data_IF_363856809463
#
_entry.id   IF_363856809463
#
_cell.length_a   1.000
_cell.length_b   1.000
_cell.length_c   1.000
_cell.angle_alpha   90.00
_cell.angle_beta   90.00
_cell.angle_gamma   90.00
#
_symmetry.space_group_name_H-M   'P 1'
#
loop_
_entity.id
_entity.type
_entity.pdbx_description
1 polymer ?
#
# COMPACT_ATOMS: atom_id res chain seq x y z
N UNK A 1 -8.78 11.91 16.56
CA UNK A 1 -9.10 11.12 15.24
C UNK A 1 -7.43 10.82 14.44
N UNK A 2 -7.50 10.04 14.22
CA UNK A 2 -6.02 9.57 13.01
C UNK A 2 -5.87 9.99 12.18
N UNK A 3 -4.40 10.72 12.18
CA UNK A 3 -4.63 11.72 11.10
C UNK A 3 -3.50 10.63 9.54
N UNK A 4 -3.75 10.12 8.59
CA UNK A 4 -2.74 9.58 7.77
C UNK A 4 -2.74 10.43 5.93
N UNK A 5 -1.60 9.92 6.00
CA UNK A 5 -1.23 10.40 4.31
C UNK A 5 -0.51 8.99 3.43
N UNK A 6 -1.15 8.55 2.50
CA UNK A 6 -0.12 8.33 1.68
C UNK A 6 0.46 8.99 0.55
N UNK A 7 1.67 8.33 0.44
CA UNK A 7 2.18 9.77 -0.61
C UNK A 7 3.11 8.12 -1.60
N UNK A 8 2.48 8.46 -2.54
CA UNK A 8 3.31 8.13 -3.93
C UNK A 8 2.71 7.50 -5.64
N UNK A 9 2.17 6.34 -5.49
CA UNK A 9 1.50 5.34 -6.61
C UNK A 9 0.47 6.06 -6.72
N UNK A 10 -0.08 5.91 -7.87
CA UNK A 10 -1.27 5.84 -8.06
C UNK A 10 -1.65 4.91 -9.46
N UNK A 11 -2.48 4.03 -9.87
CA UNK A 11 -2.49 3.59 -11.40
C UNK A 11 -4.10 2.76 -11.22
N UNK A 12 -4.29 2.44 -12.74
CA UNK A 12 -5.96 1.67 -12.72
C UNK A 12 -5.06 0.65 -12.95
N UNK A 13 -5.32 -0.70 -12.19
CA UNK A 13 -5.28 -1.84 -12.44
C UNK A 13 -6.74 -2.39 -13.53
N UNK A 14 -6.48 -3.03 -14.82
CA UNK A 14 -7.04 -3.29 -16.17
C UNK A 14 -7.15 -5.08 -16.23
N UNK A 15 -8.30 -5.15 -15.85
CA UNK A 15 -8.74 -6.79 -16.25
C UNK A 15 -9.00 -6.87 -17.41
N UNK A 16 -7.94 -7.34 -18.30
CA UNK A 16 -8.25 -7.74 -19.88
C UNK A 16 -9.34 -8.37 -20.31
N UNK A 17 -9.66 -9.32 -19.71
CA UNK A 17 -10.62 -10.24 -19.84
C UNK A 17 -12.08 -9.11 -20.04
N UNK A 18 -12.39 -8.94 -19.02
CA UNK A 18 -13.48 -8.14 -18.70
C UNK A 18 -13.35 -6.51 -19.02
N UNK A 19 -12.34 -6.30 -19.56
CA UNK A 19 -12.33 -4.68 -20.18
C UNK A 19 -12.69 -3.34 -19.16
N UNK A 20 -12.33 -3.32 -17.77
CA UNK A 20 -12.72 -2.63 -16.66
C UNK A 20 -11.36 -2.80 -16.28
N UNK A 21 -11.27 -1.17 -15.75
CA UNK A 21 -10.42 -0.60 -14.70
C UNK A 21 -10.78 -0.06 -13.68
N UNK A 22 -9.73 -0.37 -12.60
CA UNK A 22 -10.40 -0.22 -10.97
C UNK A 22 -9.04 0.76 -10.45
N UNK A 23 -9.47 1.79 -9.94
CA UNK A 23 -8.10 2.78 -9.40
C UNK A 23 -7.68 1.75 -8.36
N UNK A 24 -6.34 2.25 -8.37
CA UNK A 24 -4.96 0.98 -7.34
C UNK A 24 -4.01 1.37 -7.29
N UNK A 25 -3.22 1.24 -6.56
CA UNK A 25 -1.60 1.82 -6.28
C UNK A 25 -1.39 1.40 -4.84
N UNK A 26 -0.16 1.29 -4.39
CA UNK A 26 -0.10 0.71 -2.75
C UNK A 26 -0.32 2.35 -2.02
N UNK A 27 0.33 3.51 -2.38
CA UNK A 27 0.25 4.29 -1.43
C UNK A 27 -1.57 5.20 -1.27
N UNK A 28 -1.94 4.72 -2.43
CA UNK A 28 -3.54 5.49 -3.09
C UNK A 28 -4.31 3.90 -2.17
N UNK A 29 -4.22 3.41 -2.22
CA UNK A 29 -5.04 2.08 -1.58
C UNK A 29 -4.84 2.33 -0.23
N UNK A 30 -3.75 2.58 0.01
CA UNK A 30 -3.67 2.52 1.44
C UNK A 30 -4.62 4.02 2.06
N UNK A 31 -4.46 5.05 1.51
CA UNK A 31 -5.61 6.21 1.77
C UNK A 31 -6.95 6.43 2.05
N UNK A 32 -7.23 5.18 0.61
CA UNK A 32 -8.61 4.87 0.53
C UNK A 32 -8.80 3.89 1.67
N UNK A 33 -8.13 3.00 2.03
CA UNK A 33 -8.69 1.72 2.93
C UNK A 33 -8.70 2.39 4.59
N UNK A 34 -7.80 3.67 4.71
CA UNK A 34 -7.57 4.50 5.84
C UNK A 34 -9.14 5.03 6.10
N UNK A 35 -9.37 5.92 4.62
CA UNK A 35 -10.33 6.58 4.87
C UNK A 35 -11.72 5.51 5.39
N UNK A 36 -11.44 4.72 4.84
CA UNK A 36 -12.93 3.57 4.98
C UNK A 36 -12.86 3.02 6.52
N UNK A 37 -11.74 3.14 7.28
CA UNK A 37 -11.57 2.75 8.82
C UNK A 37 -12.03 3.53 9.42
N UNK A 38 -12.36 5.29 8.47
CA UNK A 38 -12.86 6.17 9.83
C UNK A 38 -11.61 7.31 9.96
N UNK A 39 -10.40 7.15 9.13
CA UNK A 39 -9.69 8.30 9.82
C UNK A 39 -9.27 9.01 8.97
N UNK A 40 -8.82 10.47 9.14
CA UNK A 40 -8.68 11.51 7.97
C UNK A 40 -7.69 11.13 7.39
N UNK A 41 -7.89 10.77 5.82
CA UNK A 41 -6.94 10.51 5.11
C UNK A 41 -6.86 11.42 3.67
N UNK A 42 -5.61 11.14 3.73
CA UNK A 42 -5.03 12.26 2.28
C UNK A 42 -3.59 11.49 1.55
N UNK A 43 -3.78 11.79 0.44
CA UNK A 43 -3.20 11.26 -0.71
C UNK A 43 -2.13 12.29 -1.09
N UNK A 44 -1.38 12.11 -1.42
CA UNK A 44 -0.53 13.12 -2.60
C UNK A 44 0.69 12.23 -3.48
N UNK A 45 0.25 12.35 -4.65
CA UNK A 45 0.97 11.49 -5.26
C UNK A 45 1.01 12.73 -7.00
N UNK A 46 1.25 12.21 -8.23
CA UNK A 46 1.76 12.89 -9.60
C UNK A 46 0.72 12.04 -10.21
N UNK A 47 -0.46 12.84 -10.63
CA UNK A 47 -1.58 12.18 -11.92
C UNK A 47 -1.02 13.12 -13.45
N UNK A 48 -1.31 12.26 -14.17
CA UNK A 48 -1.58 12.19 -15.76
C UNK A 48 -2.73 13.54 -16.05
N UNK A 49 -2.91 13.53 -17.67
CA UNK A 49 -4.08 13.90 -17.57
C UNK A 49 -4.93 13.34 -18.81
N UNK A 50 -4.81 12.01 -18.52
CA UNK A 50 -5.78 11.19 -19.33
C UNK A 50 -6.77 10.39 -18.77
N UNK A 51 -7.95 9.58 -19.32
CA UNK A 51 -8.98 8.79 -18.48
C UNK A 51 -8.37 7.92 -17.44
N UNK A 52 -7.21 7.64 -17.13
CA UNK A 52 -6.94 6.78 -16.09
C UNK A 52 -7.15 7.41 -15.04
N UNK A 53 -5.77 8.89 -15.37
CA UNK A 53 -6.11 10.01 -13.97
C UNK A 53 -7.39 10.40 -13.80
N UNK A 54 -8.27 11.27 -14.31
CA UNK A 54 -9.95 11.18 -14.64
C UNK A 54 -10.65 10.18 -13.57
N UNK A 55 -10.32 8.96 -13.94
CA UNK A 55 -10.75 8.10 -13.32
C UNK A 55 -10.71 8.00 -11.39
N UNK A 56 -9.78 7.82 -11.32
CA UNK A 56 -8.92 7.93 -10.06
C UNK A 56 -8.90 9.03 -8.96
N UNK A 57 -9.15 10.15 -9.78
CA UNK A 57 -9.16 11.55 -9.22
C UNK A 57 -10.66 11.60 -8.84
N UNK A 58 -11.59 11.70 -9.59
CA UNK A 58 -13.26 11.00 -9.35
C UNK A 58 -13.51 10.35 -8.01
N UNK A 59 -12.46 9.30 -8.34
CA UNK A 59 -13.14 7.96 -7.33
C UNK A 59 -12.59 8.54 -5.89
N UNK A 60 -10.92 9.14 -5.29
CA UNK A 60 -11.19 9.94 -4.63
C UNK A 60 -12.11 11.21 -4.09
N UNK A 61 -12.34 12.02 -4.86
CA UNK A 61 -13.79 12.97 -4.64
C UNK A 61 -14.80 12.27 -3.51
N UNK A 62 -15.32 11.35 -4.43
CA UNK A 62 -16.17 10.80 -4.15
C UNK A 62 -16.55 9.98 -3.09
N UNK A 63 -14.72 9.38 -2.51
CA UNK A 63 -14.71 8.86 -1.04
C UNK A 63 -14.41 9.66 0.34
N UNK A 64 -13.95 11.39 -0.50
CA UNK A 64 -13.78 12.44 0.30
C UNK A 64 -11.91 12.19 1.02
N UNK A 65 -11.23 11.74 0.04
CA UNK A 65 -9.94 11.60 0.61
C UNK A 65 -9.32 12.75 -0.02
N UNK A 66 -8.49 13.51 0.98
CA UNK A 66 -7.73 14.89 0.67
C UNK A 66 -6.89 14.43 -0.13
N UNK A 67 -6.66 15.33 -1.55
CA UNK A 67 -5.44 15.47 -2.31
C UNK A 67 -5.27 16.65 -2.61
N UNK A 68 -5.47 17.57 -1.76
CA UNK A 68 -5.20 19.16 -2.13
C UNK A 68 -3.49 19.23 -2.64
N UNK A 69 -2.42 18.51 -1.95
CA UNK A 69 -1.09 18.28 -2.35
C UNK A 69 -0.72 17.26 -3.30
N UNK A 70 -1.84 16.79 -4.64
CA UNK A 70 -1.31 16.42 -5.59
C UNK A 70 -0.68 17.18 -6.36
N UNK A 71 0.17 16.34 -7.56
CA UNK A 71 0.45 17.07 -9.06
C UNK A 71 -0.13 16.51 -9.98
N UNK A 72 -0.30 17.51 -10.98
CA UNK A 72 -0.97 17.24 -12.24
C UNK A 72 -0.41 17.62 -13.27
N UNK A 73 0.56 16.80 -14.16
CA UNK A 73 1.21 16.81 -15.48
C UNK A 73 0.52 16.17 -16.23
N UNK A 74 1.49 16.91 -18.00
CA UNK A 74 0.87 16.52 -19.29
C UNK A 74 1.33 15.10 -19.34
N UNK A 75 0.42 14.05 -19.35
CA UNK A 75 1.23 12.91 -19.96
C UNK A 75 0.41 11.78 -19.58
N UNK A 76 0.84 10.16 -19.85
CA UNK A 76 0.18 9.11 -19.48
C UNK A 76 -0.05 8.74 -18.02
N UNK A 77 -1.38 8.53 -16.80
CA UNK A 77 -1.22 7.81 -15.76
C UNK A 77 -1.00 6.48 -15.83
N UNK A 78 -0.52 5.85 -14.44
CA UNK A 78 0.18 4.39 -14.62
C UNK A 78 -0.91 3.79 -14.41
N UNK A 79 -0.75 2.59 -15.02
CA UNK A 79 -1.92 1.55 -15.18
C UNK A 79 -0.55 0.05 -15.29
N UNK A 80 -1.55 -0.69 -15.14
CA UNK A 80 -1.36 -2.45 -14.60
C UNK A 80 -2.52 -3.28 -15.83
N UNK A 81 -2.00 -3.82 -16.18
CA UNK A 81 -2.66 -5.06 -16.99
C UNK A 81 -2.83 -6.45 -16.35
N UNK A 82 -4.10 -6.99 -15.93
CA UNK A 82 -4.22 -8.32 -15.09
C UNK A 82 -5.02 -9.17 -15.78
N UNK A 83 -4.54 -10.24 -15.31
CA UNK A 83 -5.60 -11.17 -15.71
C UNK A 83 -6.33 -12.00 -14.18
N UNK A 84 -7.46 -12.20 -13.77
CA UNK A 84 -8.23 -12.63 -12.90
C UNK A 84 -8.57 -14.57 -13.48
N UNK A 85 -7.70 -15.36 -12.50
CA UNK A 85 -8.13 -17.00 -12.09
C UNK A 85 -8.32 -17.09 -10.92
N UNK A 86 -9.23 -17.93 -10.98
CA UNK A 86 -9.81 -18.39 -9.52
C UNK A 86 -9.52 -17.25 -8.71
N UNK A 87 -9.94 -16.03 -8.67
CA UNK A 87 -9.72 -15.40 -7.58
C UNK A 87 -8.43 -14.41 -7.17
N UNK A 88 -7.40 -15.33 -7.87
CA UNK A 88 -5.83 -14.50 -7.96
C UNK A 88 -5.45 -13.64 -9.32
N UNK A 89 -4.70 -13.08 -8.77
CA UNK A 89 -4.63 -12.28 -10.45
C UNK A 89 -2.84 -12.32 -10.97
N UNK A 90 -2.76 -12.07 -12.50
CA UNK A 90 -1.73 -12.41 -12.95
C UNK A 90 -1.14 -11.23 -13.71
N UNK A 91 -0.25 -10.54 -13.32
CA UNK A 91 0.36 -9.11 -13.89
C UNK A 91 0.52 -9.58 -15.96
N UNK A 92 0.39 -9.20 -16.13
CA UNK A 92 0.49 -9.25 -17.96
C UNK A 92 1.22 -8.08 -17.95
N UNK A 93 1.46 -6.65 -18.06
CA UNK A 93 1.82 -5.94 -18.19
C UNK A 93 1.30 -4.51 -17.55
N UNK A 94 2.75 -3.78 -17.70
CA UNK A 94 2.41 -1.75 -17.21
C UNK A 94 3.39 -0.86 -17.59
N UNK A 95 3.20 0.18 -17.39
CA UNK A 95 3.79 1.21 -18.13
C UNK A 95 4.46 1.89 -16.97
N UNK A 96 4.81 0.62 -15.69
CA UNK A 96 5.76 0.86 -14.63
C UNK A 96 5.60 2.43 -13.83
N UNK A 97 4.05 2.74 -13.69
CA UNK A 97 3.55 4.34 -13.12
C UNK A 97 3.06 5.45 -13.88
N UNK A 98 3.47 5.28 -15.17
CA UNK A 98 3.47 6.29 -16.11
C UNK A 98 4.35 7.99 -15.58
N UNK A 99 3.49 8.53 -15.94
CA UNK A 99 3.78 9.96 -15.64
C UNK A 99 4.54 10.13 -14.19
N UNK A 100 4.17 9.43 -12.80
CA UNK A 100 5.11 9.26 -11.65
C UNK A 100 6.48 9.21 -11.78
N UNK A 101 6.65 7.81 -12.50
CA UNK A 101 8.22 7.36 -13.03
C UNK A 101 8.96 8.51 -13.58
N UNK A 102 8.19 9.44 -14.87
CA UNK A 102 9.04 10.55 -15.30
C UNK A 102 9.45 11.78 -14.72
N UNK A 103 8.08 11.87 -13.46
CA UNK A 103 8.52 13.24 -12.62
C UNK A 103 7.96 12.26 -11.44
N UNK A 104 9.13 11.67 -10.77
CA UNK A 104 9.07 11.58 -9.08
C UNK A 104 8.37 12.71 -8.65
N UNK A 105 7.63 12.74 -7.44
CA UNK A 105 7.09 13.81 -6.57
C UNK A 105 8.17 14.14 -5.82
N UNK A 106 8.35 15.59 -5.60
CA UNK A 106 9.45 16.48 -5.32
C UNK A 106 9.19 16.73 -4.14
N UNK A 107 9.14 16.97 -2.97
CA UNK A 107 8.44 17.83 -1.43
C UNK A 107 9.11 19.02 -1.48
N UNK A 108 8.20 20.26 -1.72
CA UNK A 108 8.63 21.81 -1.69
C UNK A 108 8.57 22.05 0.43
N UNK A 109 8.67 22.97 1.03
CA UNK A 109 8.80 23.66 2.11
C UNK A 109 6.86 23.41 2.62
N UNK A 110 5.90 24.03 2.01
CA UNK A 110 4.52 23.83 1.82
C UNK A 110 4.11 22.25 2.03
N UNK A 111 4.82 21.54 1.47
CA UNK A 111 4.42 20.06 1.03
C UNK A 111 4.89 19.42 3.05
N UNK A 112 5.78 19.56 3.30
CA UNK A 112 6.98 19.10 4.30
C UNK A 112 6.23 20.22 5.79
N UNK A 113 5.46 21.39 5.70
CA UNK A 113 4.58 21.56 6.69
C UNK A 113 3.27 21.11 6.81
N UNK A 114 2.85 20.53 5.54
CA UNK A 114 1.38 19.73 5.31
C UNK A 114 1.82 18.37 5.92
N UNK A 115 2.29 17.65 6.00
CA UNK A 115 2.80 16.35 6.18
C UNK A 115 2.91 16.28 7.93
N UNK A 116 3.85 17.44 8.27
CA UNK A 116 3.59 17.10 10.01
C UNK A 116 2.92 17.61 10.65
N UNK A 117 1.57 17.76 10.06
CA UNK A 117 0.13 17.81 10.55
C UNK A 117 -0.81 16.11 10.55
N UNK A 118 0.20 14.99 10.04
CA UNK A 118 0.07 13.62 10.14
C UNK A 118 0.74 12.89 11.14
N UNK A 119 -0.15 11.84 11.70
CA UNK A 119 0.56 11.17 12.29
C UNK A 119 1.15 9.93 11.90
N UNK A 120 0.91 9.75 10.47
CA UNK A 120 1.41 8.68 9.68
C UNK A 120 1.75 8.92 8.32
N UNK A 121 2.90 8.73 8.15
CA UNK A 121 3.27 8.38 6.36
C UNK A 121 3.28 6.90 5.92
N UNK A 122 2.58 6.65 5.03
CA UNK A 122 2.58 5.51 4.34
C UNK A 122 2.93 5.55 2.61
N UNK A 123 3.97 4.78 2.31
CA UNK A 123 4.51 4.92 0.93
C UNK A 123 4.75 3.39 0.79
N UNK A 124 5.58 3.60 -0.50
CA UNK A 124 5.57 1.83 -1.10
C UNK A 124 6.85 1.43 -2.16
N UNK A 125 7.40 0.38 -2.48
CA UNK A 125 8.35 0.12 -3.58
C UNK A 125 7.78 0.34 -4.65
N UNK A 126 6.81 0.82 -5.07
CA UNK A 126 6.17 1.22 -6.82
C UNK A 126 6.16 3.06 -6.61
N UNK A 127 6.25 3.78 -4.97
CA UNK A 127 6.24 4.98 -5.38
C UNK A 127 7.14 6.33 -5.58
N UNK A 128 7.96 5.58 -6.26
CA UNK A 128 9.22 6.34 -6.48
C UNK A 128 9.71 7.39 -5.52
N UNK A 129 9.76 6.89 -4.66
CA UNK A 129 9.59 8.29 -3.35
C UNK A 129 10.99 8.15 -2.35
N UNK A 130 12.30 7.17 -3.13
CA UNK A 130 13.42 6.63 -1.85
C UNK A 130 14.08 7.85 -1.65
N UNK A 131 14.57 8.64 -2.70
CA UNK A 131 15.57 9.98 -2.28
C UNK A 131 14.66 10.70 -2.15
N UNK A 132 13.37 11.03 -1.50
CA UNK A 132 12.33 11.61 -0.57
C UNK A 132 12.37 11.07 1.21
N UNK A 133 12.83 9.79 1.12
CA UNK A 133 13.20 9.36 2.43
C UNK A 133 13.55 10.12 3.69
N UNK A 134 15.11 10.39 3.38
CA UNK A 134 15.88 10.91 4.18
C UNK A 134 15.03 12.88 4.63
N UNK A 135 14.66 13.11 3.53
CA UNK A 135 13.89 14.63 3.84
C UNK A 135 13.18 14.13 4.49
N UNK A 136 11.63 13.29 4.24
CA UNK A 136 10.44 13.47 4.96
C UNK A 136 10.85 12.41 6.67
N UNK A 137 11.87 11.71 6.79
CA UNK A 137 12.20 11.22 8.30
C UNK A 137 12.51 12.11 9.03
N UNK A 138 13.30 13.19 8.50
CA UNK A 138 13.42 14.89 9.76
C UNK A 138 12.26 15.30 9.97
N UNK A 139 10.82 15.25 9.18
CA UNK A 139 9.55 16.18 9.60
C UNK A 139 8.90 14.78 10.83
N UNK A 140 9.64 14.08 11.36
CA UNK A 140 9.28 13.41 12.93
C UNK A 140 8.50 12.85 12.91
N UNK A 141 7.65 12.39 11.60
CA UNK A 141 6.57 11.48 11.55
C UNK A 141 6.55 10.11 10.59
N UNK A 142 5.81 9.43 11.92
CA UNK A 142 6.67 7.81 11.29
C UNK A 142 6.36 7.69 10.26
N UNK A 143 7.08 6.34 9.27
CA UNK A 143 6.89 6.35 8.12
C UNK A 143 6.68 5.15 8.03
N UNK A 144 5.65 4.53 7.44
CA UNK A 144 5.10 2.88 6.93
C UNK A 144 5.49 2.68 5.94
N UNK A 145 6.76 1.87 5.08
CA UNK A 145 6.78 1.37 4.17
C UNK A 145 6.37 -0.47 3.45
N UNK A 146 5.53 -0.22 2.33
CA UNK A 146 5.60 -1.09 1.47
C UNK A 146 6.46 -1.78 1.12
N UNK A 147 7.46 -2.85 1.35
CA UNK A 147 8.54 -3.48 0.34
C UNK A 147 7.63 -4.69 -0.74
N UNK A 148 5.84 -5.20 -0.47
CA UNK A 148 5.64 -6.39 -1.51
C UNK A 148 6.58 -7.25 -1.25
N UNK A 149 6.93 -8.02 -2.55
CA UNK A 149 7.96 -8.89 -2.93
C UNK A 149 9.28 -8.24 -2.81
N UNK A 150 9.56 -6.92 -3.16
CA UNK A 150 10.84 -5.88 -2.97
C UNK A 150 12.06 -6.17 -2.17
N UNK A 151 11.50 -6.37 -1.28
CA UNK A 151 12.22 -7.06 0.18
C UNK A 151 13.60 -7.57 -0.14
N UNK A 152 13.68 -8.28 -0.82
CA UNK A 152 14.44 -9.07 -1.58
C UNK A 152 15.66 -8.73 -2.03
N UNK A 153 15.30 -7.40 -2.57
CA UNK A 153 16.29 -6.58 -3.32
C UNK A 153 17.03 -5.80 -1.94
N UNK A 154 18.09 -6.36 -1.38
CA UNK A 154 19.09 -5.97 -0.04
C UNK A 154 18.98 -4.47 -0.52
N UNK A 155 19.91 -4.31 -1.89
CA UNK A 155 20.47 -2.98 -2.45
C UNK A 155 19.93 -2.21 -1.98
N UNK A 156 18.48 -2.50 -1.87
CA UNK A 156 17.58 -1.10 -2.14
C UNK A 156 17.24 -1.08 -0.37
N UNK A 157 17.11 -2.62 -0.19
CA UNK A 157 15.96 -2.07 1.52
C UNK A 157 17.07 -1.82 2.14
N UNK A 158 18.50 -2.16 2.53
CA UNK A 158 19.60 -1.42 3.28
C UNK A 158 19.34 0.20 3.28
N UNK A 159 18.66 0.67 2.35
CA UNK A 159 18.64 2.38 2.14
C UNK A 159 17.47 2.43 2.39
N UNK A 160 16.23 1.73 2.65
CA UNK A 160 15.12 2.76 2.87
C UNK A 160 14.86 1.93 4.75
N UNK A 161 15.52 0.77 5.07
CA UNK A 161 14.99 0.27 6.71
C UNK A 161 15.47 1.59 7.72
N UNK A 162 16.72 2.52 7.63
CA UNK A 162 16.80 3.67 8.46
C UNK A 162 16.04 4.45 8.93
N UNK A 163 14.94 4.83 8.06
CA UNK A 163 14.03 5.74 7.76
C UNK A 163 12.84 5.66 8.38
N UNK A 164 12.15 3.76 7.88
CA UNK A 164 11.15 3.86 8.24
C UNK A 164 10.71 3.15 10.12
N UNK A 165 9.74 3.52 10.53
CA UNK A 165 8.84 2.74 11.58
C UNK A 165 8.89 1.18 11.51
N UNK A 166 7.65 1.44 10.26
CA UNK A 166 6.85 -0.30 9.90
C UNK A 166 7.32 -0.64 8.54
N UNK A 167 7.78 -1.89 8.43
CA UNK A 167 7.93 -2.55 7.04
C UNK A 167 6.67 -3.61 6.69
N UNK A 168 6.77 -3.42 5.70
CA UNK A 168 5.25 -4.20 4.97
C UNK A 168 5.93 -5.44 4.03
N UNK A 169 5.94 -6.89 4.32
CA UNK A 169 6.84 -7.89 3.49
C UNK A 169 5.64 -8.41 2.95
N UNK A 170 5.35 -8.78 1.96
CA UNK A 170 5.51 -10.37 0.90
C UNK A 170 5.89 -11.38 1.17
N UNK A 171 5.62 -12.43 1.88
CA UNK A 171 6.53 -13.88 2.21
C UNK A 171 5.67 -14.69 2.22
N UNK A 172 4.43 -15.12 1.29
CA UNK A 172 3.73 -16.20 0.79
C UNK A 172 4.56 -17.26 0.53
N UNK A 173 5.62 -17.41 0.20
CA UNK A 173 6.07 -18.98 -0.41
C UNK A 173 7.19 -19.61 0.47
N UNK A 174 7.58 -18.61 1.55
CA UNK A 174 8.61 -18.88 2.89
C UNK A 174 8.06 -19.87 4.11
N UNK A 175 8.89 -20.32 4.51
CA UNK A 175 8.68 -21.17 5.82
C UNK A 175 8.98 -19.82 7.08
N UNK A 176 7.95 -20.26 8.20
CA UNK A 176 8.13 -19.97 8.96
C UNK A 176 9.22 -19.28 9.64
N UNK A 177 10.06 -20.17 9.54
CA UNK A 177 11.80 -19.84 10.14
C UNK A 177 12.28 -18.61 9.38
N UNK A 178 12.16 -18.99 8.04
CA UNK A 178 13.16 -17.66 6.75
C UNK A 178 12.50 -16.12 6.59
N UNK A 179 10.80 -16.29 7.35
CA UNK A 179 10.18 -15.48 7.51
C UNK A 179 11.01 -14.42 8.63
N UNK A 180 11.06 -15.41 10.05
CA UNK A 180 11.21 -14.87 11.04
C UNK A 180 12.90 -14.27 10.93
N UNK A 181 13.62 -15.10 10.44
CA UNK A 181 15.05 -14.32 9.53
C UNK A 181 15.38 -13.01 9.13
N UNK A 182 13.89 -13.34 7.99
CA UNK A 182 14.54 -11.99 7.07
C UNK A 182 13.76 -10.80 7.74
N UNK A 183 12.28 -11.07 8.45
CA UNK A 183 12.08 -9.69 9.82
C UNK A 183 13.31 -9.27 10.44
N UNK A 184 13.93 -10.29 11.14
CA UNK A 184 15.16 -9.41 11.84
C UNK A 184 16.26 -9.00 11.46
N UNK A 185 16.63 -9.59 10.04
CA UNK A 185 17.46 -8.62 9.36
C UNK A 185 17.28 -7.25 9.20
N UNK A 186 16.07 -7.08 8.54
CA UNK A 186 14.96 -5.57 8.12
C UNK A 186 14.88 -4.94 9.47
N UNK A 187 14.70 -5.62 10.43
CA UNK A 187 14.64 -4.99 12.09
C UNK A 187 16.75 -4.33 12.36
N UNK A 188 17.20 -5.32 12.45
CA UNK A 188 18.50 -4.94 12.31
C UNK A 188 19.17 -3.71 11.53
N UNK A 189 18.84 -3.99 10.15
CA UNK A 189 18.86 -2.46 9.15
C UNK A 189 17.94 -1.16 9.82
N UNK A 190 17.21 -1.28 10.69
CA UNK A 190 16.73 -0.06 10.99
C UNK A 190 15.38 0.32 11.04
N UNK A 191 14.51 -0.53 10.62
CA UNK A 191 12.69 -0.52 10.48
C UNK A 191 12.79 -1.21 12.24
N UNK A 192 11.97 -0.20 12.84
CA UNK A 192 11.14 -0.26 14.03
C UNK A 192 10.26 -2.23 14.07
N UNK A 193 9.16 -1.99 13.19
CA UNK A 193 8.14 -2.75 13.29
C UNK A 193 8.07 -3.52 12.13
N UNK A 194 8.59 -4.75 12.11
CA UNK A 194 8.25 -5.82 11.08
C UNK A 194 7.26 -6.47 10.60
N UNK A 195 6.48 -6.28 9.76
CA UNK A 195 5.15 -7.35 9.44
C UNK A 195 5.41 -7.71 8.32
N UNK A 196 5.41 -9.54 8.32
CA UNK A 196 5.61 -9.74 6.92
C UNK A 196 4.25 -10.99 6.73
N UNK A 197 3.60 -10.34 5.68
CA UNK A 197 2.06 -11.25 5.49
C UNK A 197 2.64 -12.75 4.20
N UNK A 198 1.86 -13.48 4.70
CA UNK A 198 1.78 -15.21 4.15
C UNK A 198 0.92 -15.21 3.35
N UNK A 199 -0.20 -14.25 2.68
CA UNK A 199 -1.13 -14.42 2.26
C UNK A 199 -2.38 -15.24 3.01
N UNK A 200 -2.84 -16.73 2.69
CA UNK A 200 -3.88 -17.22 3.02
C UNK A 200 -3.17 -17.98 4.31
N UNK A 201 -1.92 -18.31 5.17
CA UNK A 201 -1.15 -18.91 5.66
C UNK A 201 -1.33 -17.90 7.04
N UNK A 202 -1.49 -16.61 6.99
CA UNK A 202 -1.53 -15.67 7.91
C UNK A 202 -0.44 -14.60 7.79
N UNK A 203 0.04 -13.86 8.98
CA UNK A 203 1.20 -12.83 9.31
C UNK A 203 1.85 -12.67 9.99
N UNK A 204 3.53 -12.87 10.33
CA UNK A 204 4.03 -12.48 11.54
C UNK A 204 4.50 -11.09 11.95
N UNK A 205 4.90 -10.17 12.68
CA UNK A 205 5.13 -9.21 13.43
C UNK A 205 6.23 -9.55 14.25
N UNK A 206 7.51 -8.54 14.02
CA UNK A 206 9.14 -8.65 14.87
C UNK A 206 8.92 -6.98 15.10
N UNK A 207 9.14 -7.20 16.78
CA UNK A 207 9.40 -5.67 16.82
C UNK A 207 11.16 -5.49 17.31
N UNK A 208 11.80 -6.86 17.32
CA UNK A 208 13.26 -7.05 18.02
C UNK A 208 13.05 -7.69 19.67
N UNK A 209 11.68 -7.71 20.17
CA UNK A 209 11.49 -8.18 21.74
C UNK A 209 10.31 -9.51 20.96
N UNK A 210 9.58 -9.00 20.58
CA UNK A 210 8.49 -9.75 20.53
C UNK A 210 8.13 -10.42 19.14
N UNK A 211 7.81 -11.98 19.22
CA UNK A 211 7.55 -12.52 17.66
C UNK A 211 6.00 -13.19 17.55
N UNK A 212 5.07 -12.09 17.03
CA UNK A 212 3.76 -12.26 17.00
C UNK A 212 2.96 -12.96 15.79
N UNK A 213 2.01 -14.15 15.89
CA UNK A 213 1.65 -14.53 14.71
C UNK A 213 -0.14 -14.43 14.59
N UNK A 214 -0.43 -13.80 13.73
CA UNK A 214 -2.22 -13.97 13.56
C UNK A 214 -2.11 -14.71 12.63
N UNK A 215 -3.29 -16.09 12.69
CA UNK A 215 -4.32 -16.50 11.83
C UNK A 215 -4.86 -16.02 10.46
N UNK A 216 -4.96 -16.29 9.47
CA UNK A 216 -5.62 -15.31 8.48
C UNK A 216 -7.25 -15.55 8.84
N UNK A 217 -7.94 -14.74 8.36
CA UNK A 217 -9.51 -14.89 8.21
C UNK A 217 -9.66 -15.63 6.94
N UNK A 218 -10.49 -16.73 6.94
CA UNK A 218 -10.59 -17.47 5.64
C UNK A 218 -11.83 -16.76 5.12
N UNK A 219 -11.85 -16.75 3.69
CA UNK A 219 -13.07 -16.04 2.76
C UNK A 219 -12.75 -16.87 1.48
N UNK A 220 -13.85 -16.96 0.99
CA UNK A 220 -13.87 -17.21 -0.03
C UNK A 220 -13.65 -15.60 -1.20
N UNK A 221 -12.58 -15.95 -1.80
CA UNK A 221 -12.22 -14.69 -2.07
C UNK A 221 -12.56 -14.23 -3.55
N UNK A 222 -13.24 -12.88 -3.83
CA UNK A 222 -13.60 -12.80 -5.21
C UNK A 222 -12.27 -12.27 -5.95
N UNK A 223 -11.44 -11.16 -5.47
CA UNK A 223 -10.39 -10.62 -6.18
C UNK A 223 -9.20 -10.59 -4.85
N UNK A 224 -7.90 -10.66 -4.69
CA UNK A 224 -6.82 -10.14 -3.67
C UNK A 224 -6.08 -8.83 -3.92
N UNK A 225 -6.69 -8.37 -5.25
CA UNK A 225 -5.91 -6.63 -5.38
C UNK A 225 -6.05 -6.32 -4.33
N UNK A 226 -5.19 -5.74 -3.50
CA UNK A 226 -5.19 -4.66 -2.27
C UNK A 226 -4.94 -5.27 -1.22
N UNK A 227 -5.00 -6.89 -0.91
CA UNK A 227 -5.42 -7.60 0.45
C UNK A 227 -4.19 -6.90 1.07
N UNK A 228 -2.56 -6.90 0.92
CA UNK A 228 -1.66 -5.97 1.29
C UNK A 228 -2.11 -4.71 1.53
N UNK A 229 -2.31 -4.24 0.88
CA UNK A 229 -2.44 -2.73 1.13
C UNK A 229 -3.77 -2.20 1.92
N UNK A 230 -4.78 -3.41 2.12
CA UNK A 230 -5.86 -3.11 3.33
C UNK A 230 -5.67 -3.73 4.68
N UNK A 231 -4.43 -4.83 4.58
CA UNK A 231 -4.03 -5.34 5.53
C UNK A 231 -3.44 -4.23 6.65
N UNK A 232 -2.17 -3.65 5.97
CA UNK A 232 -1.37 -2.46 6.65
C UNK A 232 -2.20 -1.42 6.95
N UNK A 233 -3.33 -1.22 6.14
CA UNK A 233 -3.97 0.17 6.84
C UNK A 233 -4.69 -0.26 7.65
N UNK A 234 -5.24 -1.65 8.04
CA UNK A 234 -6.26 -2.24 9.44
C UNK A 234 -5.25 -2.11 10.29
N UNK A 235 -4.20 -2.39 9.86
CA UNK A 235 -2.95 -2.84 11.32
C UNK A 235 -2.76 -1.49 11.74
N UNK A 236 -2.39 -0.26 10.85
CA UNK A 236 -1.52 0.76 10.61
C UNK A 236 -3.03 2.12 11.89
N UNK A 237 -4.11 1.95 11.37
CA UNK A 237 -5.15 2.92 11.91
C UNK A 237 -5.42 2.38 12.94
N UNK A 238 -5.58 1.00 13.43
CA UNK A 238 -6.03 0.34 14.63
C UNK A 238 -5.31 0.51 15.95
N UNK A 239 -3.55 0.32 15.39
CA UNK A 239 -2.17 0.57 15.81
C UNK A 239 -2.44 2.18 16.65
N UNK A 240 -2.75 2.77 15.92
CA UNK A 240 -2.54 4.77 15.92
C UNK A 240 -3.56 5.10 16.54
N UNK A 241 -5.03 4.08 16.80
CA UNK A 241 -6.18 4.48 17.27
C UNK A 241 -5.96 3.98 18.98
N UNK A 242 -5.27 2.96 19.21
CA UNK A 242 -5.00 2.79 20.27
C UNK A 242 -3.88 3.31 21.00
N UNK A 243 -2.89 3.55 20.22
CA UNK A 243 -1.77 4.49 20.84
C UNK A 243 -1.49 6.07 21.07
N UNK A 244 -2.39 6.46 20.18
CA UNK A 244 -2.76 8.13 20.47
C UNK A 244 -3.81 8.25 21.68
N UNK A 245 -4.91 7.29 21.93
CA UNK A 245 -5.76 7.35 22.78
C UNK A 245 -5.03 6.80 24.22
N UNK A 246 -3.93 6.38 24.19
CA UNK A 246 -3.16 5.81 25.81
C UNK A 246 -2.24 6.86 25.83
N UNK A 247 -1.57 7.89 25.06
CA UNK A 247 -1.05 9.16 25.37
C UNK A 247 -0.78 9.58 26.35
N UNK A 248 -1.61 9.87 26.96
CA UNK A 248 -2.28 10.35 28.49
C UNK A 248 -1.82 9.24 29.58
N UNK A 249 -1.33 8.13 29.23
CA UNK A 249 -1.31 7.21 30.45
C UNK A 249 0.38 6.56 30.12
N UNK A 250 1.55 7.73 30.64
CA UNK A 250 3.01 7.47 30.38
C UNK A 250 2.84 6.01 31.41
N UNK A 251 3.63 5.63 30.39
CA UNK A 251 4.14 4.09 31.21
C UNK A 251 3.60 3.16 30.32
N UNK A 252 3.50 3.22 29.18
CA UNK A 252 2.59 1.61 28.28
C UNK A 252 3.65 0.60 29.24
N UNK A 253 2.77 -0.35 29.75
CA UNK A 253 3.63 -1.67 30.28
C UNK A 253 3.97 -2.76 29.32
N UNK A 254 5.10 -3.07 28.61
CA UNK A 254 5.48 -4.03 27.60
C UNK A 254 3.92 -4.93 27.17
N UNK A 255 3.04 -5.26 28.16
CA UNK A 255 1.89 -6.35 28.27
C UNK A 255 1.22 -5.31 27.22
N UNK A 256 0.85 -3.81 27.11
CA UNK A 256 0.14 -3.14 26.71
C UNK A 256 0.11 -3.13 25.28
N UNK A 257 1.79 -2.82 24.84
CA UNK A 257 2.11 -2.84 23.49
C UNK A 257 1.40 -4.03 23.10
N UNK A 258 2.01 -5.67 23.60
CA UNK A 258 1.84 -6.28 23.00
C UNK A 258 0.48 -6.88 22.74
N UNK A 259 -0.55 -6.53 23.29
CA UNK A 259 -1.83 -6.66 23.07
C UNK A 259 -2.42 -5.49 22.01
N UNK A 260 -1.88 -4.06 22.07
CA UNK A 260 -2.30 -3.27 20.72
C UNK A 260 -1.65 -3.80 19.40
N UNK A 261 -0.37 -4.91 19.21
CA UNK A 261 0.00 -5.22 18.33
C UNK A 261 -0.93 -6.71 18.16
N UNK A 262 -1.77 -7.07 18.68
CA UNK A 262 -2.18 -8.50 18.79
C UNK A 262 -3.83 -7.78 17.76
N UNK A 263 -4.39 -6.78 18.61
CA UNK A 263 -5.39 -5.88 17.98
C UNK A 263 -5.42 -5.45 16.61
N UNK A 264 -3.91 -4.67 16.73
CA UNK A 264 -3.78 -4.54 14.98
C UNK A 264 -3.75 -5.23 13.92
N UNK A 265 -2.91 -6.46 13.88
CA UNK A 265 -2.67 -7.71 13.72
C UNK A 265 -4.36 -7.94 12.89
N UNK A 266 -4.81 -8.63 14.35
CA UNK A 266 -6.21 -9.24 14.04
C UNK A 266 -7.19 -8.15 13.03
N UNK A 267 -7.29 -6.74 13.09
CA UNK A 267 -8.19 -5.89 12.31
C UNK A 267 -7.22 -6.09 11.11
N UNK A 268 -6.32 -5.82 10.84
CA UNK A 268 -5.60 -6.13 9.70
C UNK A 268 -5.76 -7.05 8.84
N UNK A 269 -5.95 -8.21 9.18
CA UNK A 269 -6.46 -9.66 9.12
C UNK A 269 -7.45 -9.31 8.69
N UNK A 270 -8.90 -9.23 8.94
CA UNK A 270 -9.96 -8.74 8.99
C UNK A 270 -10.68 -7.95 7.89
N UNK A 271 -9.92 -6.69 7.93
CA UNK A 271 -9.91 -6.30 6.90
C UNK A 271 -9.26 -6.18 5.32
N UNK A 272 -8.77 -7.23 5.63
CA UNK A 272 -7.95 -8.17 4.22
C UNK A 272 -8.88 -8.67 3.60
N UNK A 273 -9.32 -9.28 4.77
CA UNK A 273 -10.43 -10.42 4.01
C UNK A 273 -11.58 -9.70 3.39
N UNK A 274 -11.91 -8.49 4.22
CA UNK A 274 -13.72 -7.59 3.48
C UNK A 274 -13.19 -7.82 2.76
N UNK A 275 -11.78 -7.09 1.89
CA UNK A 275 -11.32 -6.32 0.72
C UNK A 275 -11.16 -6.99 -0.33
N UNK A 276 -10.78 -8.40 0.09
CA UNK A 276 -10.85 -9.62 -0.78
C UNK A 276 -12.36 -10.16 -1.81
N UNK A 277 -13.75 -9.82 -1.04
CA UNK A 277 -14.89 -9.79 -1.35
C UNK A 277 -15.41 -8.69 -1.85
N UNK A 278 -14.27 -8.10 -2.90
CA UNK A 278 -14.38 -6.67 -3.62
C UNK A 278 -13.95 -7.08 -4.59
N UNK A 279 -14.39 -6.79 -6.13
CA UNK A 279 -13.28 -6.45 -7.12
C UNK A 279 -12.75 -5.16 -7.23
N UNK A 280 -11.24 -5.63 -7.96
CA UNK A 280 -9.95 -4.23 -7.64
C UNK A 280 -10.35 -3.94 -6.33
N UNK A 281 -9.04 -3.65 -5.78
CA UNK A 281 -8.87 -2.88 -4.42
C UNK A 281 -9.86 -3.04 -3.53
N UNK A 282 -10.70 -1.58 -4.21
CA UNK A 282 -11.92 -1.51 -3.74
C UNK A 282 -12.94 -1.04 -3.98
N UNK A 283 -13.32 -1.69 -5.15
CA UNK A 283 -14.19 -0.92 -6.14
C UNK A 283 -14.01 0.20 -7.25
N UNK A 284 -15.10 0.39 -7.90
CA UNK A 284 -15.04 1.35 -8.36
C UNK A 284 -14.27 1.40 -9.77
N UNK A 285 -15.06 0.33 -10.71
CA UNK A 285 -14.90 -0.53 -11.69
C UNK A 285 -15.68 0.10 -12.45
N UNK A 286 -14.63 0.61 -13.74
CA UNK A 286 -15.47 1.61 -15.10
C UNK A 286 -14.76 0.43 -15.94
N UNK A 287 -15.33 0.96 -17.45
CA UNK A 287 -14.96 0.15 -19.13
C UNK A 287 -13.76 0.91 -19.33
N UNK A 288 -12.96 0.27 -19.69
CA UNK A 288 -11.84 0.63 -20.50
C UNK A 288 -12.26 1.53 -21.55
N UNK A 289 -11.81 2.99 -21.59
CA UNK A 289 -11.60 3.96 -22.56
C UNK A 289 -11.50 3.53 -24.22
N UNK A 290 -11.75 3.70 -25.19
CA UNK A 290 -10.96 3.38 -26.54
C UNK A 290 -9.68 4.28 -26.85
N UNK A 291 -9.30 4.72 -26.13
CA UNK A 291 -7.74 4.81 -25.97
C UNK A 291 -6.68 4.08 -25.30
N UNK A 292 -7.39 3.48 -24.78
CA UNK A 292 -6.32 1.95 -23.49
C UNK A 292 -6.87 0.87 -24.91
N UNK A 293 -7.61 0.43 -25.36
CA UNK A 293 -8.04 -0.64 -26.05
C UNK A 293 -6.68 -1.23 -26.74
N UNK A 294 -6.30 -0.25 -27.56
CA UNK A 294 -5.11 -0.65 -28.62
C UNK A 294 -4.08 -2.02 -27.45
N UNK A 295 -3.79 -0.85 -26.36
CA UNK A 295 -2.54 -1.88 -25.29
C UNK A 295 -3.22 -3.39 -24.74
N UNK A 296 -4.26 -3.20 -24.48
CA UNK A 296 -5.23 -4.42 -24.14
C UNK A 296 -5.08 -5.33 -25.71
N UNK A 297 -5.29 -5.43 -26.96
CA UNK A 297 -5.66 -5.73 -27.74
C UNK A 297 -4.01 -6.29 -28.26
N UNK A 298 -2.85 -5.46 -28.03
CA UNK A 298 -1.95 -6.07 -28.20
C UNK A 298 -1.19 -7.08 -27.48
N UNK A 299 -1.39 -6.75 -25.93
CA UNK A 299 -1.17 -8.35 -25.27
C UNK A 299 -2.16 -9.29 -25.45
N UNK A 300 -2.86 -9.25 -25.82
CA UNK A 300 -4.28 -10.72 -26.06
C UNK A 300 -3.55 -11.32 -27.59
N UNK A 301 -3.14 -10.63 -28.51
CA UNK A 301 -2.39 -11.10 -29.38
C UNK A 301 -1.43 -11.94 -29.09
N UNK A 302 -0.03 -11.18 -28.46
CA UNK A 302 1.22 -11.56 -27.98
C UNK A 302 1.19 -12.96 -27.55
N UNK A 303 -0.20 -13.15 -26.87
CA UNK A 303 -0.26 -14.27 -25.51
C UNK A 303 -0.83 -15.11 -26.50
N UNK A 304 -1.26 -14.83 -27.60
CA UNK A 304 -1.91 -16.06 -28.53
C UNK A 304 -1.43 -16.41 -29.56
N UNK A 305 -0.05 -16.21 -29.70
CA UNK A 305 0.97 -16.59 -30.41
C UNK A 305 2.45 -17.69 -29.63
N UNK A 306 2.05 -17.44 -28.01
CA UNK A 306 2.80 -18.48 -27.89
C UNK A 306 2.51 -19.30 -26.66
N UNK A 307 1.34 -19.80 -26.94
CA UNK A 307 0.54 -20.97 -26.37
C UNK A 307 -0.08 -21.37 -27.21
#
# INVERSE_FOLDING_TARGET
>A
MVKVIGIGDNVCDIYVDSREMFPGGQALNFSVYAKKLGANAAYMGVFGDDDVARHIIRTLDELGVDRSRCRYCEGENGYALVRLVNGDRTFLGSNRGGILKDLPLRLDAADQAYIREFDLIHTSNNSYFLDQLPVVSELGVPISYDFSKSWSNWSVTERICPYIAYGFLSCGEMSEAEVIDVCRRIRELGCTVVIATMGSEGAWLYDGERTLFQKPQSVDAVDTLGAGDSFAAGFLVNYLHETLNNEGRTNANPASREDAYRQALLSGSVFAAQSCMVRGAFGYGKYVPASLERYITNILSTNKENG
#
